data_IF_823487242766
#
_entry.id   IF_823487242766
#
_cell.length_a   1.000
_cell.length_b   1.000
_cell.length_c   1.000
_cell.angle_alpha   90.00
_cell.angle_beta   90.00
_cell.angle_gamma   90.00
#
_symmetry.space_group_name_H-M   'P 1'
#
loop_
_entity.id
_entity.type
_entity.pdbx_description
1 polymer ?
#
# COMPACT_ATOMS: atom_id res chain seq x y z
N UNK A 1 21.11 30.37 -21.35
CA UNK A 1 20.26 30.70 -20.90
C UNK A 1 19.01 31.93 -21.36
N UNK A 2 18.53 31.30 -22.53
CA UNK A 2 17.13 32.74 -22.90
C UNK A 2 16.11 32.08 -21.71
N UNK A 3 15.78 33.38 -20.98
CA UNK A 3 14.64 33.52 -19.97
C UNK A 3 13.55 33.82 -21.14
N UNK A 4 12.22 33.37 -20.74
CA UNK A 4 11.04 33.98 -21.59
C UNK A 4 9.94 34.50 -20.45
N UNK A 5 9.65 36.10 -20.38
CA UNK A 5 8.59 36.12 -19.49
C UNK A 5 7.70 35.77 -20.63
N UNK A 6 6.74 34.69 -19.83
CA UNK A 6 5.60 34.56 -20.29
C UNK A 6 5.32 32.80 -20.67
N UNK A 7 4.27 32.38 -20.72
CA UNK A 7 3.93 30.99 -20.60
C UNK A 7 4.37 30.71 -22.18
N UNK A 8 4.85 29.10 -22.26
CA UNK A 8 4.95 28.17 -23.43
C UNK A 8 4.33 26.87 -23.56
N UNK A 9 3.54 27.44 -24.79
CA UNK A 9 2.95 26.04 -25.29
C UNK A 9 2.87 25.29 -26.53
N UNK A 10 3.11 24.06 -26.54
CA UNK A 10 3.37 23.71 -27.24
C UNK A 10 2.44 22.09 -28.20
N UNK A 11 1.38 22.36 -28.72
CA UNK A 11 0.95 21.93 -28.83
C UNK A 11 0.60 20.71 -30.37
N UNK A 12 0.73 19.89 -30.66
CA UNK A 12 1.72 19.15 -31.37
C UNK A 12 0.33 17.87 -32.09
N UNK A 13 1.12 17.16 -33.05
CA UNK A 13 0.49 16.11 -33.95
C UNK A 13 1.91 15.73 -34.18
N UNK A 14 2.90 14.69 -33.33
CA UNK A 14 4.15 14.18 -33.11
C UNK A 14 4.61 13.48 -34.42
N UNK A 15 3.59 12.79 -35.09
CA UNK A 15 3.96 11.74 -35.95
C UNK A 15 5.33 10.42 -36.03
N UNK A 16 6.14 10.74 -36.92
CA UNK A 16 7.11 9.95 -36.44
C UNK A 16 7.85 10.62 -35.46
N UNK A 17 7.34 11.51 -34.79
CA UNK A 17 8.56 12.00 -33.40
C UNK A 17 9.25 12.77 -33.50
N UNK A 18 9.07 14.19 -32.38
CA UNK A 18 8.52 15.64 -32.43
C UNK A 18 9.99 15.49 -31.29
N UNK A 19 10.78 16.22 -31.74
CA UNK A 19 11.93 16.92 -30.90
C UNK A 19 11.95 18.47 -30.07
N UNK A 20 11.31 18.58 -28.87
CA UNK A 20 11.21 19.91 -28.41
C UNK A 20 12.11 20.42 -27.43
N UNK A 21 12.78 21.87 -27.75
CA UNK A 21 13.52 22.55 -26.97
C UNK A 21 13.15 23.26 -26.54
N UNK A 22 12.72 23.39 -24.81
CA UNK A 22 11.94 24.49 -24.18
C UNK A 22 13.55 25.17 -23.51
N UNK A 23 13.02 26.53 -23.59
CA UNK A 23 14.48 27.20 -22.78
C UNK A 23 14.53 27.00 -21.47
N UNK A 24 15.60 27.13 -20.80
CA UNK A 24 16.28 26.96 -19.82
C UNK A 24 15.05 27.69 -18.94
N UNK A 25 14.52 28.57 -18.59
CA UNK A 25 13.72 29.04 -17.79
C UNK A 25 12.58 30.12 -18.17
N UNK A 26 11.40 29.59 -17.87
CA UNK A 26 10.22 30.19 -18.23
C UNK A 26 9.51 31.23 -17.31
N UNK A 27 9.03 32.20 -16.63
CA UNK A 27 8.64 33.41 -16.31
C UNK A 27 6.85 32.78 -16.36
N UNK A 28 6.08 32.16 -16.33
CA UNK A 28 4.96 31.19 -17.00
C UNK A 28 5.10 30.37 -16.99
N UNK A 29 3.54 29.39 -17.23
CA UNK A 29 3.30 27.95 -17.63
C UNK A 29 4.41 27.80 -18.13
N UNK A 30 4.46 26.31 -18.21
CA UNK A 30 4.64 25.00 -19.79
C UNK A 30 3.71 24.36 -20.10
N UNK A 31 3.40 24.21 -21.10
CA UNK A 31 2.15 22.84 -21.09
C UNK A 31 2.51 22.05 -22.64
N UNK A 32 2.77 20.84 -22.55
CA UNK A 32 2.69 20.13 -23.40
C UNK A 32 1.82 18.97 -23.95
N UNK A 33 0.99 19.25 -25.30
CA UNK A 33 -0.18 18.61 -25.60
C UNK A 33 0.82 17.40 -26.72
N UNK A 34 0.50 16.57 -27.20
CA UNK A 34 0.72 15.79 -28.20
C UNK A 34 -0.71 15.03 -27.98
N UNK A 35 -1.54 15.29 -29.81
CA UNK A 35 -2.77 15.02 -30.38
C UNK A 35 -2.36 14.24 -30.80
N UNK A 36 -1.74 13.40 -31.54
CA UNK A 36 -1.83 12.20 -32.13
C UNK A 36 -0.57 10.75 -31.71
N UNK A 37 -0.45 9.73 -32.14
CA UNK A 37 0.08 8.60 -31.36
C UNK A 37 1.61 8.72 -32.12
N UNK A 38 2.03 9.92 -32.30
CA UNK A 38 3.26 10.17 -32.44
C UNK A 38 3.98 10.38 -30.99
N UNK A 39 5.44 10.54 -30.84
CA UNK A 39 6.19 10.75 -29.60
C UNK A 39 6.37 11.55 -29.83
N UNK A 40 6.72 13.19 -28.76
CA UNK A 40 6.66 14.19 -28.23
C UNK A 40 8.12 14.19 -26.94
N UNK A 41 9.39 13.94 -27.54
CA UNK A 41 10.26 14.14 -26.38
C UNK A 41 10.73 15.42 -26.32
N UNK A 42 10.87 15.92 -24.98
CA UNK A 42 11.62 16.86 -24.61
C UNK A 42 12.84 16.69 -24.17
N UNK A 43 14.33 17.18 -24.58
CA UNK A 43 15.34 16.86 -23.81
C UNK A 43 16.04 17.50 -22.63
N UNK A 44 15.39 18.88 -23.00
CA UNK A 44 15.46 19.90 -22.37
C UNK A 44 15.09 19.99 -20.99
N UNK A 45 15.74 20.16 -19.54
CA UNK A 45 14.87 20.76 -18.58
C UNK A 45 13.66 21.46 -18.88
N UNK A 46 12.35 21.74 -17.90
CA UNK A 46 11.53 21.81 -17.89
C UNK A 46 11.57 22.37 -16.45
N UNK A 47 11.90 24.31 -16.24
CA UNK A 47 12.14 24.93 -15.11
C UNK A 47 11.11 26.04 -15.08
N UNK A 48 10.00 26.35 -14.20
CA UNK A 48 9.43 27.65 -14.03
C UNK A 48 9.38 28.41 -13.12
N UNK A 49 8.98 29.79 -13.51
CA UNK A 49 8.72 30.08 -12.15
C UNK A 49 7.50 31.18 -12.34
N UNK A 50 7.19 31.91 -11.78
CA UNK A 50 5.65 32.76 -11.39
C UNK A 50 5.94 33.80 -12.13
N UNK A 51 4.86 34.34 -13.36
CA UNK A 51 4.93 34.81 -14.50
C UNK A 51 4.80 36.25 -14.12
N UNK A 52 5.46 37.46 -14.83
CA UNK A 52 5.11 38.77 -14.20
C UNK A 52 3.30 38.65 -14.39
N UNK A 53 2.87 38.30 -15.31
CA UNK A 53 1.18 38.06 -15.37
C UNK A 53 -0.09 37.29 -14.44
N UNK A 54 0.46 36.92 -13.44
CA UNK A 54 0.10 36.09 -12.45
C UNK A 54 -0.14 34.71 -12.62
N UNK A 55 0.84 34.27 -13.59
CA UNK A 55 0.82 32.55 -14.16
C UNK A 55 1.76 32.14 -12.69
N UNK A 56 1.27 31.07 -12.55
CA UNK A 56 2.11 30.15 -11.03
C UNK A 56 2.63 29.77 -11.47
N UNK A 57 3.36 29.37 -12.87
CA UNK A 57 4.32 28.77 -13.11
C UNK A 57 4.07 27.22 -12.68
N UNK A 58 3.00 26.56 -13.75
CA UNK A 58 2.99 25.05 -13.96
C UNK A 58 3.57 24.61 -14.88
N UNK A 59 3.63 23.04 -14.37
CA UNK A 59 4.10 22.62 -16.17
C UNK A 59 3.16 21.66 -16.24
N UNK A 60 1.90 21.18 -17.12
CA UNK A 60 1.42 20.27 -17.54
C UNK A 60 1.59 19.87 -18.88
N UNK A 61 1.18 18.64 -18.40
CA UNK A 61 1.65 17.28 -19.44
C UNK A 61 0.30 16.72 -20.09
N UNK A 62 -0.49 17.12 -20.76
CA UNK A 62 -2.04 16.38 -21.68
C UNK A 62 -1.34 15.50 -22.91
N UNK A 63 -2.11 14.13 -23.07
CA UNK A 63 -1.92 13.51 -24.13
C UNK A 63 -2.91 12.43 -24.87
N UNK A 64 -3.00 12.12 -25.84
CA UNK A 64 -3.51 11.31 -27.17
C UNK A 64 -2.42 10.41 -27.24
N UNK A 65 -1.61 10.71 -27.14
CA UNK A 65 0.02 9.65 -27.46
C UNK A 65 1.47 10.53 -26.98
N UNK A 66 2.14 9.42 -27.12
CA UNK A 66 3.56 9.73 -25.78
C UNK A 66 4.22 10.84 -25.74
N UNK A 67 4.33 11.47 -24.65
CA UNK A 67 5.33 12.22 -24.47
C UNK A 67 6.65 11.86 -23.22
N UNK A 68 7.80 12.51 -23.74
CA UNK A 68 8.57 11.73 -22.69
C UNK A 68 9.37 13.20 -22.18
N UNK A 69 10.20 13.16 -21.41
CA UNK A 69 10.75 14.17 -20.89
C UNK A 69 11.94 13.71 -20.10
N UNK A 70 12.97 13.98 -21.40
CA UNK A 70 14.26 13.59 -20.51
C UNK A 70 14.99 14.11 -19.42
N UNK A 71 14.88 15.37 -19.45
CA UNK A 71 15.40 16.43 -18.24
C UNK A 71 14.39 16.09 -17.02
N UNK A 72 15.37 17.55 -16.26
CA UNK A 72 14.50 17.54 -15.12
C UNK A 72 13.49 18.16 -15.05
N UNK A 73 12.43 18.23 -13.78
CA UNK A 73 10.87 18.87 -14.44
C UNK A 73 11.12 19.95 -13.02
N UNK A 74 10.95 21.48 -12.84
CA UNK A 74 11.29 22.23 -11.26
C UNK A 74 10.17 23.30 -11.89
N UNK A 75 9.27 22.69 -11.12
CA UNK A 75 8.15 23.90 -11.76
C UNK A 75 7.93 24.81 -9.90
N UNK A 76 7.79 26.41 -10.36
CA UNK A 76 7.63 27.14 -9.39
C UNK A 76 6.03 26.85 -8.26
N UNK A 77 5.07 26.72 -9.07
CA UNK A 77 3.80 25.73 -8.82
C UNK A 77 3.75 24.39 -8.89
N UNK A 78 2.54 23.94 -9.90
CA UNK A 78 2.27 22.43 -9.43
C UNK A 78 3.35 21.71 -11.04
N UNK A 79 3.29 20.67 -10.71
CA UNK A 79 3.13 19.26 -11.93
C UNK A 79 1.87 18.69 -12.45
N UNK A 80 1.68 18.64 -13.63
CA UNK A 80 0.40 17.64 -13.95
C UNK A 80 0.39 16.92 -15.17
N UNK A 81 0.51 15.25 -15.01
CA UNK A 81 0.22 14.77 -15.81
C UNK A 81 -1.05 13.85 -15.72
N UNK A 82 -1.39 14.35 -17.08
CA UNK A 82 -2.79 13.99 -17.42
C UNK A 82 -2.92 13.19 -18.54
N UNK A 83 -3.74 11.73 -18.63
CA UNK A 83 -3.11 10.46 -20.00
C UNK A 83 -4.54 10.44 -19.83
N UNK A 84 -5.16 10.00 -21.26
CA UNK A 84 -6.27 9.52 -21.30
C UNK A 84 -5.87 8.35 -22.40
N UNK A 85 -4.63 7.72 -22.94
CA UNK A 85 -4.35 6.87 -23.85
C UNK A 85 -2.80 7.14 -24.11
N UNK A 86 -1.99 5.99 -24.49
CA UNK A 86 -0.76 5.90 -24.72
C UNK A 86 0.43 6.78 -23.15
N UNK A 87 1.53 6.98 -23.35
CA UNK A 87 2.45 6.90 -22.45
C UNK A 87 3.05 8.43 -21.98
N UNK A 88 3.32 8.94 -20.59
CA UNK A 88 3.44 9.53 -20.13
C UNK A 88 4.94 9.57 -19.67
N UNK A 89 6.05 10.24 -19.85
CA UNK A 89 7.44 9.72 -18.74
C UNK A 89 7.92 10.56 -18.81
N UNK A 90 8.15 11.02 -17.07
CA UNK A 90 9.63 11.93 -16.38
C UNK A 90 10.62 10.86 -16.55
N UNK A 91 11.79 10.97 -17.18
CA UNK A 91 13.02 10.60 -17.12
C UNK A 91 14.01 11.46 -15.79
N UNK A 92 14.10 12.52 -15.93
CA UNK A 92 14.81 13.34 -14.80
C UNK A 92 13.66 13.44 -13.64
N UNK A 93 14.21 14.37 -12.49
CA UNK A 93 13.33 13.97 -11.51
C UNK A 93 12.71 15.54 -11.28
N UNK A 94 11.65 15.30 -10.88
CA UNK A 94 10.42 16.12 -10.24
C UNK A 94 9.77 16.90 -9.42
N UNK A 95 10.06 18.33 -9.55
CA UNK A 95 10.58 18.81 -7.77
C UNK A 95 9.40 20.10 -8.24
N UNK A 96 8.46 19.98 -7.26
CA UNK A 96 7.38 21.09 -7.59
C UNK A 96 7.08 22.14 -5.91
N UNK A 97 6.93 23.35 -7.07
CA UNK A 97 6.96 24.48 -5.51
C UNK A 97 5.04 23.76 -4.87
N UNK A 98 4.35 23.31 -5.30
CA UNK A 98 3.25 22.79 -5.57
C UNK A 98 3.13 21.57 -4.86
N UNK A 99 1.85 21.09 -5.71
CA UNK A 99 1.54 19.66 -5.74
C UNK A 99 2.09 18.92 -7.17
N UNK A 100 2.62 17.65 -6.98
CA UNK A 100 2.57 16.61 -8.17
C UNK A 100 1.29 15.76 -8.63
N UNK A 101 0.56 15.73 -9.80
CA UNK A 101 -0.26 15.14 -10.26
C UNK A 101 -0.26 14.27 -11.43
N UNK A 102 -0.61 12.98 -11.32
CA UNK A 102 -0.68 11.84 -12.21
C UNK A 102 -2.09 11.35 -12.37
N UNK A 103 -3.03 11.23 -13.72
CA UNK A 103 -3.86 10.86 -13.78
C UNK A 103 -3.88 10.33 -14.91
N UNK A 104 -4.51 8.77 -15.13
CA UNK A 104 -4.44 8.24 -16.36
C UNK A 104 -5.71 7.59 -16.54
N UNK A 105 -6.38 7.35 -17.75
CA UNK A 105 -7.71 6.05 -17.92
C UNK A 105 -7.22 4.77 -18.36
N UNK A 106 -6.20 5.03 -19.28
CA UNK A 106 -5.57 3.78 -19.65
C UNK A 106 -3.96 3.62 -20.34
N UNK A 107 -3.56 4.65 -20.31
CA UNK A 107 -2.06 4.97 -20.58
C UNK A 107 -1.12 4.35 -19.14
N UNK A 108 0.22 4.76 -19.60
CA UNK A 108 0.97 4.70 -18.58
C UNK A 108 1.28 6.17 -18.39
N UNK A 109 1.70 6.51 -16.83
CA UNK A 109 2.45 7.59 -16.35
C UNK A 109 3.42 7.37 -15.65
N UNK A 110 5.02 7.23 -15.87
CA UNK A 110 5.99 6.80 -15.02
C UNK A 110 7.34 8.38 -14.73
N UNK A 111 7.40 7.95 -13.93
CA UNK A 111 8.60 9.35 -13.03
C UNK A 111 9.86 7.95 -13.27
N UNK A 112 10.77 8.23 -13.44
CA UNK A 112 11.89 7.27 -13.65
C UNK A 112 12.79 7.70 -12.25
N UNK A 113 12.57 9.10 -11.74
CA UNK A 113 13.62 9.51 -10.50
C UNK A 113 12.82 9.99 -9.43
N UNK A 114 13.59 10.58 -8.58
CA UNK A 114 12.80 11.41 -7.34
C UNK A 114 11.58 12.27 -7.65
N UNK A 115 10.67 12.20 -6.87
CA UNK A 115 9.24 13.29 -7.29
C UNK A 115 9.44 13.89 -5.99
N UNK A 116 9.63 15.12 -5.62
CA UNK A 116 9.06 16.22 -4.42
C UNK A 116 8.36 17.18 -4.70
N UNK A 117 6.78 17.28 -3.80
CA UNK A 117 6.33 18.20 -3.63
C UNK A 117 6.27 18.72 -2.54
N UNK A 118 6.34 20.49 -2.64
CA UNK A 118 6.05 21.07 -1.72
C UNK A 118 4.55 20.54 -0.99
N UNK A 119 3.59 20.43 -1.87
CA UNK A 119 2.25 20.25 -0.94
C UNK A 119 1.86 18.39 -0.97
N UNK A 120 1.04 18.22 -2.15
CA UNK A 120 0.55 16.59 -2.31
C UNK A 120 1.07 16.42 -3.34
N UNK A 121 0.89 14.63 -3.13
CA UNK A 121 1.61 13.79 -4.74
C UNK A 121 0.08 12.87 -4.64
N UNK A 122 -0.61 13.12 -5.89
CA UNK A 122 -1.49 12.25 -6.34
C UNK A 122 -1.30 11.53 -7.15
N UNK A 123 -1.87 10.16 -7.25
CA UNK A 123 -1.78 8.96 -8.75
C UNK A 123 -3.18 8.83 -8.62
N UNK A 124 -4.07 9.10 -9.84
CA UNK A 124 -5.41 8.78 -9.95
C UNK A 124 -4.84 7.94 -10.98
N UNK A 125 -5.71 6.35 -10.90
CA UNK A 125 -6.36 5.26 -12.05
C UNK A 125 -7.46 5.08 -12.44
N UNK A 126 -8.25 6.23 -13.44
CA UNK A 126 -9.62 5.76 -13.49
C UNK A 126 -10.21 4.43 -14.10
N UNK A 127 -9.50 4.27 -15.16
CA UNK A 127 -10.41 2.92 -15.55
C UNK A 127 -8.72 1.93 -15.52
N UNK A 128 -7.85 1.77 -16.55
CA UNK A 128 -7.12 0.42 -16.63
C UNK A 128 -5.59 0.73 -16.84
N UNK A 129 -5.03 1.80 -17.07
CA UNK A 129 -4.12 2.18 -16.91
C UNK A 129 -2.89 2.10 -15.54
N UNK A 130 -1.68 2.70 -15.69
CA UNK A 130 -0.93 2.22 -14.77
C UNK A 130 -0.34 3.62 -14.48
N UNK A 131 0.45 3.68 -12.86
CA UNK A 131 1.03 4.87 -12.48
C UNK A 131 2.23 4.54 -11.72
N UNK A 132 3.95 4.84 -12.09
CA UNK A 132 4.82 3.94 -11.75
C UNK A 132 5.79 5.80 -10.91
N UNK A 133 5.97 5.06 -9.91
CA UNK A 133 7.12 6.07 -9.49
C UNK A 133 8.37 5.14 -8.90
N UNK A 134 9.57 5.11 -9.60
CA UNK A 134 10.64 4.08 -9.71
C UNK A 134 11.50 4.79 -7.84
N UNK A 135 11.76 6.32 -8.07
CA UNK A 135 12.40 6.60 -7.33
C UNK A 135 11.30 6.69 -6.18
N UNK A 136 12.11 8.21 -5.07
CA UNK A 136 11.63 8.12 -3.76
C UNK A 136 10.25 9.42 -4.16
N UNK A 137 9.29 8.91 -3.40
CA UNK A 137 8.26 9.80 -3.48
C UNK A 137 7.85 11.12 -2.49
N UNK A 138 8.27 12.35 -1.99
CA UNK A 138 8.44 13.22 -0.94
C UNK A 138 7.36 14.03 -1.17
N UNK A 139 6.40 14.22 -0.16
CA UNK A 139 5.40 15.64 0.07
C UNK A 139 5.82 16.35 1.53
N UNK A 140 6.04 17.42 1.13
CA UNK A 140 7.44 18.20 2.40
C UNK A 140 6.14 19.52 3.32
N UNK A 141 5.11 20.21 2.93
CA UNK A 141 5.13 20.59 3.98
C UNK A 141 3.40 19.68 3.83
N UNK A 142 2.06 20.33 3.88
CA UNK A 142 0.82 20.45 3.88
C UNK A 142 -0.07 18.70 3.58
N UNK A 143 0.69 18.45 2.69
CA UNK A 143 -0.26 17.99 1.46
C UNK A 143 -0.03 16.06 2.04
N UNK A 144 -0.75 15.40 1.16
CA UNK A 144 -1.08 14.04 1.65
C UNK A 144 -0.59 13.24 0.43
N UNK A 145 0.05 12.24 0.29
CA UNK A 145 0.21 11.07 -0.84
C UNK A 145 -0.79 10.62 -1.00
N UNK A 146 -1.79 10.56 -2.01
CA UNK A 146 -2.98 9.33 -2.30
C UNK A 146 -2.40 8.84 -3.62
N UNK A 147 -2.73 7.98 -3.18
CA UNK A 147 -3.12 6.92 -4.69
C UNK A 147 -4.74 6.07 -4.48
N UNK A 148 -5.08 5.95 -5.59
CA UNK A 148 -6.65 5.58 -5.89
C UNK A 148 -6.36 4.90 -7.20
N UNK A 149 -7.06 4.12 -7.55
CA UNK A 149 -7.44 2.68 -8.65
C UNK A 149 -8.23 2.51 -8.80
N UNK A 150 -9.52 2.31 -10.18
CA UNK A 150 -10.40 1.69 -10.60
C UNK A 150 -9.60 0.27 -10.62
N UNK A 151 -8.94 -0.18 -12.08
CA UNK A 151 -8.85 -1.83 -12.30
C UNK A 151 -7.07 -1.83 -12.73
N UNK A 152 -6.83 -0.68 -12.84
CA UNK A 152 -4.81 -0.73 -13.23
C UNK A 152 -4.28 -0.65 -12.08
N UNK A 153 -2.79 -0.28 -12.10
CA UNK A 153 -1.72 -0.49 -10.74
C UNK A 153 -0.96 0.59 -10.77
N UNK A 154 -0.84 1.34 -9.03
CA UNK A 154 -0.24 2.01 -8.99
C UNK A 154 1.33 1.73 -7.95
N UNK A 155 2.14 1.56 -8.62
CA UNK A 155 3.38 1.71 -8.08
C UNK A 155 4.34 2.73 -7.10
N UNK A 156 4.85 2.35 -6.13
CA UNK A 156 6.08 3.20 -5.58
C UNK A 156 6.76 2.37 -4.97
N UNK A 157 7.87 2.56 -6.42
CA UNK A 157 9.08 1.49 -5.88
C UNK A 157 9.79 1.88 -4.53
N UNK A 158 10.05 3.39 -4.77
CA UNK A 158 11.32 4.07 -3.42
C UNK A 158 10.40 4.16 -2.42
N UNK A 159 10.87 4.81 -1.25
CA UNK A 159 10.56 5.01 -0.36
C UNK A 159 9.18 6.21 -0.75
N UNK A 160 8.13 6.10 0.22
CA UNK A 160 7.49 7.50 0.12
C UNK A 160 6.92 7.68 1.64
N UNK A 161 7.27 9.30 1.67
CA UNK A 161 7.61 10.06 2.41
C UNK A 161 6.25 11.07 2.59
N UNK A 162 5.39 10.93 3.49
CA UNK A 162 4.30 12.93 3.52
C UNK A 162 5.20 12.90 5.07
N UNK A 163 6.06 14.69 5.38
CA UNK A 163 6.06 14.54 6.34
C UNK A 163 5.42 15.97 6.80
N UNK A 164 4.27 16.19 6.25
CA UNK A 164 3.22 16.80 7.61
C UNK A 164 1.92 16.32 7.11
N UNK A 165 1.46 15.63 6.48
CA UNK A 165 0.60 14.73 5.47
C UNK A 165 0.37 13.46 6.40
N UNK A 166 -0.96 12.54 5.39
CA UNK A 166 -0.91 11.53 5.87
C UNK A 166 -0.67 10.65 4.35
N UNK A 167 -0.30 9.43 4.33
CA UNK A 167 -0.76 8.50 2.55
C UNK A 167 -1.79 7.91 2.78
N UNK A 168 -1.93 7.45 1.79
CA UNK A 168 -3.95 7.34 1.61
C UNK A 168 -3.98 6.15 0.36
N UNK A 169 -4.02 4.73 0.58
CA UNK A 169 -4.03 3.90 -0.61
C UNK A 169 -5.33 4.02 -1.17
N UNK A 170 -6.39 3.67 -2.21
CA UNK A 170 -7.69 3.74 -1.82
C UNK A 170 -8.28 2.53 -3.88
N UNK A 171 -8.15 1.22 -3.84
CA UNK A 171 -8.33 0.21 -4.74
C UNK A 171 -10.09 -0.10 -4.97
N UNK A 172 -10.38 -0.04 -6.12
CA UNK A 172 -11.44 -0.44 -6.61
C UNK A 172 -10.78 -2.25 -6.50
N UNK A 173 -10.67 -2.95 -7.75
CA UNK A 173 -10.37 -4.01 -8.72
C UNK A 173 -8.88 -4.24 -8.74
N UNK A 174 -7.79 -3.27 -9.02
CA UNK A 174 -6.65 -2.86 -9.39
C UNK A 174 -5.63 -2.79 -7.99
N UNK A 175 -4.64 -2.73 -8.13
CA UNK A 175 -3.39 -2.98 -7.04
C UNK A 175 -3.23 -1.61 -6.93
N UNK A 176 -2.48 -1.50 -5.68
CA UNK A 176 -1.57 -0.72 -5.38
C UNK A 176 -0.74 -0.95 -4.13
N UNK A 177 0.98 -0.46 -5.04
CA UNK A 177 2.21 -1.39 -4.45
C UNK A 177 3.07 -0.01 -3.85
N UNK A 178 3.70 -0.30 -2.23
CA UNK A 178 4.62 0.49 -1.97
C UNK A 178 5.59 -0.35 -1.48
N UNK A 179 6.71 -0.32 -2.49
CA UNK A 179 7.68 -1.12 -2.53
C UNK A 179 9.04 -1.05 -1.46
N UNK A 180 9.20 -0.11 -0.90
CA UNK A 180 9.70 0.19 0.36
C UNK A 180 9.30 1.03 1.25
N UNK A 181 9.78 1.62 2.71
CA UNK A 181 9.42 2.32 3.62
C UNK A 181 8.38 3.13 3.32
N UNK A 182 6.89 3.08 3.86
CA UNK A 182 5.85 4.09 4.27
C UNK A 182 5.99 4.90 5.22
N UNK A 183 6.74 6.35 5.22
CA UNK A 183 6.11 7.14 6.32
C UNK A 183 5.25 8.35 6.26
N UNK A 184 4.20 8.06 7.63
CA UNK A 184 3.16 9.03 7.53
C UNK A 184 3.56 10.54 8.54
N UNK A 185 3.54 11.29 8.51
CA UNK A 185 3.55 12.15 9.88
C UNK A 185 2.13 12.23 10.53
N UNK A 186 0.98 11.77 9.73
CA UNK A 186 -0.34 11.78 10.61
C UNK A 186 -0.94 10.39 10.38
N UNK A 187 -1.58 10.16 9.11
CA UNK A 187 -2.01 8.65 9.51
C UNK A 187 -1.49 7.60 8.04
N UNK A 188 -1.99 6.18 7.73
CA UNK A 188 -1.64 5.95 6.88
C UNK A 188 -3.33 5.17 6.84
N UNK A 189 -3.78 5.28 5.69
CA UNK A 189 -4.93 4.68 5.57
C UNK A 189 -4.64 3.82 4.24
N UNK A 190 -5.35 2.53 3.82
CA UNK A 190 -5.79 1.61 2.93
C UNK A 190 -7.25 0.71 3.09
N UNK A 191 -7.70 1.33 2.17
CA UNK A 191 -9.01 0.87 1.74
C UNK A 191 -9.30 0.58 0.01
N UNK A 192 -9.30 -1.16 0.72
CA UNK A 192 -9.55 -1.95 -0.54
C UNK A 192 -10.87 -2.18 -0.87
N UNK A 193 -11.63 -2.55 -2.78
CA UNK A 193 -13.05 -2.84 -2.41
C UNK A 193 -12.96 -4.66 -2.77
N UNK A 194 -12.13 -4.86 -4.35
CA UNK A 194 -12.06 -6.00 -4.26
C UNK A 194 -10.95 -6.38 -5.03
N UNK A 195 -9.28 -5.34 -5.42
CA UNK A 195 -8.39 -4.86 -5.72
C UNK A 195 -7.18 -4.99 -4.04
N UNK A 196 -6.32 -5.02 -4.45
CA UNK A 196 -5.41 -5.09 -3.73
C UNK A 196 -4.27 -4.33 -3.39
N UNK A 197 -3.79 -4.15 -1.87
CA UNK A 197 -3.08 -3.16 -1.46
C UNK A 197 -1.47 -4.00 -0.68
N UNK A 198 -0.56 -3.34 -1.26
CA UNK A 198 0.97 -4.27 -0.67
C UNK A 198 1.50 -3.20 -0.23
N UNK A 199 2.11 -3.07 0.91
CA UNK A 199 3.23 -2.32 1.87
C UNK A 199 4.34 -3.44 1.54
N UNK A 200 5.13 -3.73 1.12
CA UNK A 200 6.50 -4.78 1.01
C UNK A 200 7.28 -4.03 1.68
N UNK A 201 7.56 -2.53 2.18
CA UNK A 201 8.48 -1.82 3.37
C UNK A 201 7.86 -2.05 4.39
N UNK A 202 8.27 -1.10 5.50
CA UNK A 202 8.01 -0.67 6.71
C UNK A 202 6.90 0.49 7.03
N UNK A 203 5.85 0.32 7.38
CA UNK A 203 5.00 1.68 7.73
C UNK A 203 4.88 1.95 8.72
N UNK A 204 5.01 3.18 9.10
CA UNK A 204 5.02 3.98 10.16
C UNK A 204 3.78 5.49 9.94
N UNK A 205 3.23 5.21 11.06
CA UNK A 205 2.33 6.36 11.01
C UNK A 205 2.46 7.73 12.50
N UNK A 206 2.76 8.89 11.92
CA UNK A 206 2.36 9.13 13.14
C UNK A 206 1.47 8.89 14.14
N UNK A 207 0.13 8.73 13.54
CA UNK A 207 -0.90 9.26 14.62
C UNK A 207 -1.28 7.46 14.42
N UNK A 208 -2.54 7.22 13.17
CA UNK A 208 -3.19 6.63 13.31
C UNK A 208 -3.17 5.53 11.60
N UNK A 209 -2.62 4.14 12.05
CA UNK A 209 -2.76 3.29 10.69
C UNK A 209 -3.88 2.54 10.88
N UNK A 210 -4.85 2.53 9.21
CA UNK A 210 -5.79 2.48 9.06
C UNK A 210 -6.05 1.29 8.38
N UNK A 211 -6.60 -0.08 8.15
CA UNK A 211 -7.06 -0.27 6.90
C UNK A 211 -8.31 -1.13 7.22
N UNK A 212 -9.13 -0.70 5.54
CA UNK A 212 -10.35 -0.93 5.90
C UNK A 212 -10.72 -2.35 4.53
N UNK A 213 -11.26 -3.26 4.56
CA UNK A 213 -11.73 -4.16 3.08
C UNK A 213 -13.34 -3.79 3.11
N UNK A 214 -13.73 -3.32 2.28
CA UNK A 214 -15.01 -3.06 1.91
C UNK A 214 -15.90 -4.07 0.94
N UNK A 215 -15.02 -4.89 0.50
CA UNK A 215 -15.83 -5.71 -0.51
C UNK A 215 -15.08 -7.09 -0.06
N UNK A 216 -13.85 -7.70 -1.02
CA UNK A 216 -13.07 -8.69 -0.71
C UNK A 216 -11.65 -8.78 -1.41
N UNK A 217 -11.47 -7.28 -1.36
CA UNK A 217 -9.83 -7.06 -1.67
C UNK A 217 -8.94 -7.33 -0.60
N UNK A 218 -7.65 -7.87 -0.63
CA UNK A 218 -6.87 -7.69 0.32
C UNK A 218 -5.64 -6.72 0.49
N UNK A 219 -5.09 -6.57 2.00
CA UNK A 219 -4.75 -5.79 2.61
C UNK A 219 -3.34 -6.56 3.23
N UNK A 220 -1.63 -6.13 2.68
CA UNK A 220 -0.59 -7.26 2.92
C UNK A 220 0.53 -6.22 3.50
N UNK A 221 0.73 -6.01 5.00
CA UNK A 221 1.58 -5.71 5.43
C UNK A 221 2.78 -6.33 5.40
N UNK A 222 4.34 -6.73 4.56
CA UNK A 222 5.20 -7.22 4.52
C UNK A 222 6.22 -7.03 5.69
N UNK A 223 6.34 -5.77 6.38
CA UNK A 223 7.52 -5.64 7.31
C UNK A 223 6.39 -5.54 8.70
N UNK A 224 7.34 -4.59 9.56
CA UNK A 224 7.21 -4.00 10.39
C UNK A 224 5.72 -2.57 10.47
N UNK A 225 5.14 -2.85 11.24
CA UNK A 225 3.87 -1.86 11.47
C UNK A 225 3.71 -0.92 12.65
N UNK A 226 3.90 0.04 12.41
CA UNK A 226 3.91 1.30 13.83
C UNK A 226 3.28 1.97 13.30
N UNK A 227 2.03 2.38 14.52
CA UNK A 227 1.19 3.90 14.85
C UNK A 227 1.94 4.48 15.87
N UNK A 228 2.37 5.73 15.71
CA UNK A 228 1.90 6.31 17.31
C UNK A 228 0.85 6.34 17.91
N UNK A 229 0.02 6.08 17.36
CA UNK A 229 -1.74 6.07 18.51
C UNK A 229 -2.20 4.68 18.16
N UNK A 230 -3.40 4.77 17.22
CA UNK A 230 -3.86 3.73 17.13
C UNK A 230 -3.58 2.68 15.45
N UNK A 231 -4.19 1.43 15.55
CA UNK A 231 -4.05 0.60 15.03
C UNK A 231 -5.68 0.20 14.65
N UNK A 232 -6.15 0.21 13.21
CA UNK A 232 -7.97 0.19 13.28
C UNK A 232 -8.11 -0.67 11.80
N UNK A 233 -8.40 -1.89 12.29
CA UNK A 233 -8.48 -3.04 11.04
C UNK A 233 -10.28 -2.90 11.12
N UNK A 234 -11.25 -2.73 9.40
CA UNK A 234 -12.58 -3.19 9.45
C UNK A 234 -12.39 -4.06 8.41
N UNK A 235 -12.55 -5.32 8.12
CA UNK A 235 -13.39 -6.27 7.15
C UNK A 235 -14.43 -6.47 7.09
N UNK A 236 -15.40 -5.46 6.49
CA UNK A 236 -17.11 -5.74 6.39
C UNK A 236 -17.28 -6.92 5.15
N UNK A 237 -17.25 -7.26 4.21
CA UNK A 237 -18.03 -8.09 3.62
C UNK A 237 -16.90 -9.56 2.74
N UNK A 238 -15.33 -9.36 3.13
CA UNK A 238 -15.12 -10.37 2.83
C UNK A 238 -13.36 -9.82 2.52
N UNK A 239 -12.25 -10.70 2.06
CA UNK A 239 -11.00 -10.09 2.36
C UNK A 239 -10.19 -10.50 3.11
N UNK A 240 -8.65 -10.39 2.88
CA UNK A 240 -7.71 -10.88 4.03
C UNK A 240 -6.79 -9.60 4.30
N UNK A 241 -6.54 -9.38 5.93
CA UNK A 241 -5.32 -8.63 5.96
C UNK A 241 -4.29 -9.69 6.05
N UNK A 242 -3.17 -9.85 6.21
CA UNK A 242 -1.55 -10.38 6.44
C UNK A 242 -0.93 -9.14 6.74
N UNK A 243 -0.31 -9.61 8.19
CA UNK A 243 1.06 -8.70 8.58
C UNK A 243 1.92 -9.68 8.72
N UNK A 244 2.42 -9.76 8.01
CA UNK A 244 4.08 -10.30 7.95
C UNK A 244 4.98 -10.41 8.99
N UNK A 245 5.40 -8.72 9.45
CA UNK A 245 5.98 -8.11 10.13
C UNK A 245 5.21 -8.07 11.48
N UNK A 246 6.06 -7.54 12.53
CA UNK A 246 5.90 -6.86 14.20
C UNK A 246 4.81 -6.00 13.81
N UNK A 247 3.94 -5.83 14.50
CA UNK A 247 2.61 -4.60 15.01
C UNK A 247 2.85 -4.03 15.79
N UNK A 248 2.50 -2.50 15.92
CA UNK A 248 2.88 -1.90 17.33
C UNK A 248 2.07 -1.15 17.07
N UNK A 249 0.84 -0.85 18.07
CA UNK A 249 0.25 0.27 18.33
C UNK A 249 0.85 1.47 19.87
N UNK A 250 1.12 2.49 19.26
CA UNK A 250 1.22 3.34 20.99
C UNK A 250 -0.06 3.52 21.60
N UNK A 251 -1.14 3.34 21.84
CA UNK A 251 -2.14 3.42 22.67
C UNK A 251 -3.06 2.18 21.81
N UNK A 252 -4.07 2.05 21.19
CA UNK A 252 -5.29 1.07 21.19
C UNK A 252 -4.45 0.49 20.15
N UNK A 253 -4.70 -1.07 19.74
CA UNK A 253 -5.24 -2.02 18.87
C UNK A 253 -6.85 -2.40 18.53
N UNK A 254 -6.74 -2.11 17.07
CA UNK A 254 -8.58 -2.81 17.24
C UNK A 254 -8.70 -3.31 15.96
N UNK A 255 -9.75 -3.89 16.13
CA UNK A 255 -10.11 -4.57 14.88
C UNK A 255 -11.95 -5.13 14.57
N UNK A 256 -12.40 -5.26 13.50
CA UNK A 256 -13.83 -5.72 13.24
C UNK A 256 -13.70 -6.49 12.36
N UNK A 257 -13.93 -7.80 12.29
CA UNK A 257 -13.91 -8.53 11.54
C UNK A 257 -15.27 -8.83 11.11
N UNK A 258 -15.61 -8.85 9.70
CA UNK A 258 -17.14 -9.44 9.12
C UNK A 258 -16.39 -10.87 8.37
N UNK A 259 -16.69 -11.08 7.60
CA UNK A 259 -16.41 -11.73 6.37
C UNK A 259 -15.48 -12.56 6.02
N UNK A 260 -13.94 -12.07 6.85
CA UNK A 260 -12.37 -11.88 5.75
C UNK A 260 -11.37 -12.29 7.51
N UNK A 261 -10.48 -13.18 6.99
CA UNK A 261 -9.51 -13.04 7.74
C UNK A 261 -8.61 -12.13 8.10
N UNK A 262 -7.92 -11.89 9.40
CA UNK A 262 -6.62 -11.25 10.26
C UNK A 262 -5.61 -12.14 10.43
N UNK A 263 -4.51 -12.14 9.39
CA UNK A 263 -3.47 -12.94 9.82
C UNK A 263 -2.21 -12.12 10.54
N UNK A 264 -1.64 -12.75 12.02
CA UNK A 264 -0.34 -12.44 12.16
C UNK A 264 0.73 -12.77 12.30
N UNK A 265 1.63 -12.90 11.34
CA UNK A 265 2.78 -13.96 11.59
C UNK A 265 4.01 -12.94 12.75
N UNK A 266 3.98 -12.34 12.84
CA UNK A 266 4.75 -11.11 13.99
C UNK A 266 4.23 -10.77 15.35
N UNK A 267 4.62 -10.26 16.18
CA UNK A 267 4.46 -10.01 18.01
C UNK A 267 3.19 -8.36 17.36
N UNK A 268 2.28 -8.43 18.32
CA UNK A 268 1.25 -7.38 18.06
C UNK A 268 1.19 -7.19 19.58
N UNK A 269 1.73 -5.50 19.77
CA UNK A 269 1.45 -4.60 21.04
C UNK A 269 0.77 -3.70 20.94
N UNK A 270 0.00 -3.18 21.65
CA UNK A 270 -0.27 -1.77 21.94
C UNK A 270 0.21 -1.60 23.58
N UNK A 271 -0.18 -0.06 23.66
CA UNK A 271 0.40 0.80 25.05
C UNK A 271 -1.02 0.69 26.14
N UNK A 272 -2.02 0.48 25.48
CA UNK A 272 -3.38 0.46 26.42
C UNK A 272 -4.26 -0.99 26.19
N UNK A 273 -5.05 -0.61 24.10
CA UNK A 273 -5.71 -1.41 24.68
C UNK A 273 -5.38 -2.60 23.70
N UNK A 274 -5.05 -4.09 23.94
CA UNK A 274 -5.03 -5.00 23.03
C UNK A 274 -6.54 -5.54 22.87
N UNK A 275 -7.21 -6.25 21.76
CA UNK A 275 -8.19 -6.82 22.14
C UNK A 275 -8.60 -8.07 23.01
N UNK A 276 -9.62 -8.62 23.02
CA UNK A 276 -9.13 -9.59 24.23
C UNK A 276 -8.83 -11.07 23.44
N UNK A 277 -9.45 -11.13 22.34
CA UNK A 277 -8.63 -12.07 20.94
C UNK A 277 -7.38 -12.08 20.99
N UNK A 278 -6.33 -11.22 21.25
CA UNK A 278 -5.48 -11.07 21.40
C UNK A 278 -4.10 -11.65 22.41
N UNK A 279 -4.92 -10.62 23.21
CA UNK A 279 -4.86 -10.51 25.14
C UNK A 279 -4.70 -12.03 25.51
N UNK A 280 -5.82 -12.96 25.32
CA UNK A 280 -6.17 -14.41 25.74
C UNK A 280 -4.92 -15.43 24.79
N UNK A 281 -4.80 -15.29 23.74
CA UNK A 281 -4.49 -15.80 22.76
C UNK A 281 -2.42 -15.91 22.53
N UNK A 282 -2.05 -14.86 23.59
CA UNK A 282 -0.91 -15.21 23.51
C UNK A 282 -0.29 -15.94 24.37
N UNK A 283 0.54 -17.08 23.93
CA UNK A 283 1.16 -18.59 24.29
C UNK A 283 0.70 -19.65 23.89
N UNK A 284 -0.72 -19.61 23.80
CA UNK A 284 -1.48 -20.58 23.20
C UNK A 284 -1.93 -20.84 22.24
N UNK A 285 -1.81 -22.83 21.82
CA UNK A 285 -1.97 -22.85 20.31
C UNK A 285 -3.79 -23.20 20.14
N UNK A 286 -4.07 -23.33 19.19
CA UNK A 286 -5.38 -23.78 18.71
C UNK A 286 -5.45 -24.20 17.29
N UNK A 287 -5.47 -25.60 16.98
CA UNK A 287 -5.86 -25.93 16.10
C UNK A 287 -7.47 -26.25 15.90
N UNK A 288 -8.17 -25.80 14.38
CA UNK A 288 -9.27 -25.82 14.51
C UNK A 288 -9.13 -27.15 12.90
N UNK A 289 -10.10 -27.67 13.19
CA UNK A 289 -10.48 -28.94 12.27
C UNK A 289 -12.02 -29.13 12.58
N UNK A 290 -12.16 -28.66 10.78
CA UNK A 290 -13.87 -28.88 10.38
C UNK A 290 -14.28 -30.73 10.53
N UNK A 291 -15.42 -30.37 11.29
CA UNK A 291 -16.17 -31.85 11.15
C UNK A 291 -17.24 -31.64 12.07
N UNK A 292 -18.25 -31.88 11.40
CA UNK A 292 -19.79 -31.88 11.83
C UNK A 292 -19.87 -33.11 12.35
N UNK A 293 -20.14 -32.93 14.02
CA UNK A 293 -20.11 -33.86 14.73
C UNK A 293 -22.15 -34.09 14.40
N UNK A 294 -22.57 -34.81 14.19
CA UNK A 294 -24.16 -35.01 13.83
C UNK A 294 -24.63 -35.35 15.04
N UNK A 295 -26.33 -34.79 14.73
CA UNK A 295 -27.35 -35.59 15.71
C UNK A 295 -27.50 -36.82 15.38
N UNK A 296 -27.11 -38.01 16.84
CA UNK A 296 -27.60 -39.22 16.87
C UNK A 296 -28.59 -39.67 16.01
N UNK A 297 -28.53 -41.38 16.33
CA UNK A 297 -29.49 -42.10 16.82
C UNK A 297 -28.79 -43.38 17.09
N UNK A 298 -29.32 -43.97 18.23
CA UNK A 298 -28.28 -45.07 19.39
C UNK A 298 -27.97 -46.79 18.52
N UNK A 299 -27.33 -47.37 19.04
CA UNK A 299 -27.92 -48.84 19.30
C UNK A 299 -26.45 -49.41 18.08
N UNK A 300 -25.74 -50.05 19.59
CA UNK A 300 -24.66 -51.40 18.23
C UNK A 300 -22.97 -50.91 17.96
N UNK A 301 -21.88 -51.13 19.18
CA UNK A 301 -21.09 -51.07 18.59
C UNK A 301 -20.37 -52.11 20.04
N UNK A 302 -20.30 -53.75 19.57
CA UNK A 302 -18.81 -54.44 20.09
C UNK A 302 -17.80 -53.84 19.95
N UNK A 303 -17.11 -54.19 20.60
CA UNK A 303 -15.47 -54.08 21.25
C UNK A 303 -14.63 -54.94 19.88
N UNK A 304 -14.45 -54.16 19.20
CA UNK A 304 -13.10 -54.77 18.13
C UNK A 304 -12.62 -54.11 17.52
N UNK A 305 -10.60 -53.93 17.75
CA UNK A 305 -10.01 -53.37 17.11
C UNK A 305 -9.71 -52.49 16.01
N UNK A 306 -9.75 -51.06 16.01
CA UNK A 306 -8.14 -50.26 16.06
C UNK A 306 -8.09 -48.98 16.28
N UNK A 307 -7.20 -48.73 17.46
CA UNK A 307 -6.74 -47.39 17.87
C UNK A 307 -6.52 -46.52 17.00
N UNK A 308 -7.18 -45.93 17.42
CA UNK A 308 -7.08 -43.92 16.90
C UNK A 308 -7.74 -43.00 17.47
N UNK A 309 -8.87 -43.54 18.47
CA UNK A 309 -9.68 -42.86 18.87
C UNK A 309 -8.93 -41.62 19.79
N UNK A 310 -8.18 -40.42 19.28
CA UNK A 310 -7.90 -39.22 20.12
C UNK A 310 -9.21 -38.66 21.03
N UNK A 311 -9.19 -39.08 21.79
CA UNK A 311 -10.68 -38.06 22.70
C UNK A 311 -10.00 -36.70 22.71
N UNK A 312 -10.96 -35.91 22.49
CA UNK A 312 -11.03 -34.61 22.69
C UNK A 312 -11.45 -34.27 23.92
N UNK A 313 -10.86 -33.39 24.40
CA UNK A 313 -10.61 -32.85 25.68
C UNK A 313 -11.59 -31.65 25.58
N UNK A 314 -13.04 -31.85 25.57
CA UNK A 314 -13.52 -30.60 25.26
C UNK A 314 -13.51 -29.91 26.62
N UNK A 315 -12.95 -28.74 27.02
CA UNK A 315 -13.48 -27.77 28.55
C UNK A 315 -14.03 -26.80 27.38
N UNK A 316 -15.63 -26.95 27.49
CA UNK A 316 -16.68 -25.69 27.73
C UNK A 316 -16.33 -24.80 28.45
N UNK A 317 -15.60 -23.64 27.77
CA UNK A 317 -15.42 -22.50 28.87
C UNK A 317 -16.31 -21.85 28.15
N UNK A 318 -17.63 -21.26 29.25
CA UNK A 318 -18.73 -20.82 29.50
C UNK A 318 -18.52 -19.64 29.05
N UNK A 319 -17.00 -18.80 28.59
CA UNK A 319 -16.65 -17.37 29.16
C UNK A 319 -15.98 -17.00 27.26
N UNK A 320 -16.98 -17.80 26.27
CA UNK A 320 -16.70 -17.53 25.26
C UNK A 320 -17.91 -16.39 24.29
N UNK A 321 -17.59 -15.31 23.76
CA UNK A 321 -18.39 -14.90 23.77
C UNK A 321 -19.37 -15.86 22.19
N UNK A 322 -20.91 -15.19 22.29
CA UNK A 322 -21.31 -16.15 21.54
C UNK A 322 -21.18 -16.30 20.02
N UNK A 323 -20.49 -15.23 19.36
CA UNK A 323 -19.53 -14.89 17.78
C UNK A 323 -19.21 -15.88 17.64
N UNK A 324 -17.79 -16.00 19.00
CA UNK A 324 -16.70 -17.23 18.42
C UNK A 324 -17.86 -18.52 17.64
N UNK A 325 -18.64 -18.98 19.20
CA UNK A 325 -19.26 -20.16 19.20
C UNK A 325 -20.08 -20.56 17.78
N UNK A 326 -20.65 -19.49 17.45
CA UNK A 326 -21.40 -19.32 15.98
C UNK A 326 -20.78 -19.48 14.49
N UNK A 327 -19.28 -19.09 14.75
CA UNK A 327 -18.62 -19.95 13.64
C UNK A 327 -18.72 -18.44 12.41
N UNK A 328 -19.25 -16.89 12.64
CA UNK A 328 -19.36 -16.11 12.16
C UNK A 328 -17.92 -15.28 12.49
N UNK A 329 -17.50 -15.49 13.58
CA UNK A 329 -16.07 -15.36 13.17
C UNK A 329 -14.66 -15.78 12.96
N UNK A 330 -13.63 -16.05 12.58
CA UNK A 330 -12.55 -17.30 12.22
C UNK A 330 -10.97 -16.65 12.08
N UNK A 331 -10.59 -16.64 13.17
CA UNK A 331 -9.29 -16.18 13.45
C UNK A 331 -8.26 -17.07 13.47
N UNK A 332 -7.22 -16.95 12.91
CA UNK A 332 -6.10 -18.09 13.01
C UNK A 332 -4.93 -17.90 13.10
N UNK A 333 -4.05 -18.21 14.46
CA UNK A 333 -2.63 -17.81 14.82
C UNK A 333 -1.58 -18.47 14.38
N UNK A 334 -0.72 -17.99 14.26
CA UNK A 334 1.21 -18.96 13.91
C UNK A 334 2.06 -18.64 14.18
N UNK A 335 2.98 -19.64 15.00
CA UNK A 335 3.90 -18.91 16.00
C UNK A 335 4.91 -19.45 14.95
N UNK A 336 6.28 -19.72 15.02
CA UNK A 336 7.26 -19.46 14.46
C UNK A 336 7.85 -20.83 13.82
N UNK A 337 6.58 -22.18 14.06
CA UNK A 337 6.81 -22.94 13.63
C UNK A 337 6.07 -23.43 12.65
N UNK A 338 5.78 -22.36 11.78
CA UNK A 338 4.37 -22.81 11.02
C UNK A 338 4.31 -24.26 10.68
N UNK A 339 3.19 -24.96 10.81
CA UNK A 339 2.70 -26.68 10.29
C UNK A 339 1.28 -26.45 9.62
N UNK A 340 1.46 -26.87 8.54
CA UNK A 340 0.29 -26.67 8.11
C UNK A 340 0.45 -28.54 6.70
N UNK A 341 -0.59 -29.16 6.98
CA UNK A 341 -0.32 -30.80 6.12
C UNK A 341 -2.02 -30.84 5.52
N UNK A 342 -1.63 -30.93 4.49
CA UNK A 342 -2.49 -30.86 3.32
C UNK A 342 -2.53 -32.34 2.29
N UNK A 343 -2.81 -33.23 2.10
CA UNK A 343 -2.27 -34.61 1.54
C UNK A 343 -1.46 -34.47 -0.04
N UNK A 344 -0.53 -35.17 -0.02
CA UNK A 344 0.14 -35.02 -0.90
C UNK A 344 1.28 -34.31 -1.83
N UNK A 345 1.90 -33.47 -0.97
CA UNK A 345 3.46 -33.47 -1.18
C UNK A 345 3.99 -32.74 -0.02
N UNK A 346 5.53 -32.88 0.11
CA UNK A 346 6.31 -32.01 1.19
C UNK A 346 7.30 -31.28 0.24
N UNK A 347 6.70 -29.58 0.24
CA UNK A 347 7.70 -28.85 0.25
C UNK A 347 7.96 -27.76 1.72
N UNK A 348 8.92 -28.15 2.00
CA UNK A 348 9.90 -27.29 3.07
C UNK A 348 10.62 -26.46 2.58
N UNK A 349 10.57 -25.27 2.70
CA UNK A 349 11.41 -23.56 2.82
C UNK A 349 11.80 -23.14 4.19
N UNK A 350 12.97 -23.54 4.83
CA UNK A 350 13.25 -22.79 6.23
C UNK A 350 13.82 -21.96 5.31
N UNK A 351 13.68 -20.58 5.80
CA UNK A 351 14.31 -19.84 5.87
C UNK A 351 14.81 -19.82 7.43
N UNK A 352 15.93 -20.11 7.46
CA UNK A 352 16.91 -19.79 8.32
C UNK A 352 17.84 -18.70 8.28
N UNK A 353 16.94 -17.81 9.48
CA UNK A 353 18.19 -16.47 9.78
C UNK A 353 19.23 -17.08 10.21
N UNK A 354 20.52 -17.40 9.96
CA UNK A 354 21.26 -17.76 10.37
C UNK A 354 21.75 -16.51 11.23
N UNK A 355 22.42 -16.96 12.34
CA UNK A 355 23.03 -15.95 13.18
C UNK A 355 21.85 -14.93 14.19
N UNK A 356 21.76 -15.64 15.10
CA UNK A 356 22.58 -15.04 16.60
C UNK A 356 22.31 -16.39 17.57
N UNK A 357 23.44 -16.93 18.13
CA UNK A 357 24.04 -17.53 19.02
C UNK A 357 23.77 -16.50 20.40
N UNK A 358 23.52 -17.60 21.65
CA UNK A 358 24.15 -17.08 23.06
C UNK A 358 22.77 -16.99 23.76
N UNK A 359 22.07 -17.52 24.43
CA UNK A 359 21.89 -17.44 25.70
C UNK A 359 22.68 -17.52 27.00
N UNK A 360 22.81 -16.34 27.32
CA UNK A 360 23.70 -16.05 28.78
C UNK A 360 22.90 -15.88 29.99
N UNK A 361 22.34 -17.05 30.51
CA UNK A 361 21.32 -17.42 32.04
C UNK A 361 22.17 -16.45 32.93
N UNK A 362 21.92 -15.56 32.60
CA UNK A 362 22.45 -14.91 34.69
C UNK A 362 21.73 -15.41 35.82
N UNK A 363 22.19 -15.96 36.46
CA UNK A 363 21.29 -17.14 38.15
C UNK A 363 21.29 -16.18 38.99
N UNK A 364 19.38 -16.60 39.39
CA UNK A 364 19.80 -16.37 40.57
C UNK A 364 20.04 -16.09 41.72
N UNK A 365 19.99 -15.22 42.77
CA UNK A 365 20.72 -15.36 44.18
C UNK A 365 19.93 -16.48 45.02
N UNK A 366 20.63 -17.32 45.77
CA UNK A 366 20.03 -17.77 47.29
C UNK A 366 21.34 -18.48 47.13
#
# INVERSE_FOLDING_TARGET
VKVIDGSVTVRTHAGKNLRAAIPDEVHGNIALTNLDAGALTVESDLVTKKGKNGEAGTVTLEQEGEITVDGNVNASSDVKAVNSDGDILFLGSVTSGGSVSAKTDTGTIGYAENVKAQNAVTAEVTEKGDIMYLGNVESVRRGDIRASTKEGDIWYHGKVTSNAGSVIAETGAGRIMYGDTVRANIDVTATAETGKILYEGAVNAGRTIQATINKAGDITYGKALKAGRDIIIDTKKGGDILFEGNVAAGRDFIFHTGKGWVTYNGRVTAGRNLPDQIRENWGKRWYYSDYPSGGGDEEDNKPGDDDNDFKMIGLLSKDLPEQIRSGYEKIVYFDRYGLFWNDNSVVVSPFLNANDYEVETNGEKQ
#
